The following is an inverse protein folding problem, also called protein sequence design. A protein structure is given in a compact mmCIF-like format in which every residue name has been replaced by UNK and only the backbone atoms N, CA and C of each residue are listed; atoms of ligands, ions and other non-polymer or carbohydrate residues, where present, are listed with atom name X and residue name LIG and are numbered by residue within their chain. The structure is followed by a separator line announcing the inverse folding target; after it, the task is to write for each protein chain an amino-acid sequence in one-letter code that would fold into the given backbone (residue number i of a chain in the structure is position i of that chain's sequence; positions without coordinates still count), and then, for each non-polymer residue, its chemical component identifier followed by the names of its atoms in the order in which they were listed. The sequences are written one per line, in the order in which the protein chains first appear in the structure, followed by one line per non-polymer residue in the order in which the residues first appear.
data_IF_525727078545
#
_entry.id   IF_525727078545
#
_cell.length_a   1.000
_cell.length_b   1.000
_cell.length_c   1.000
_cell.angle_alpha   90.00
_cell.angle_beta   90.00
_cell.angle_gamma   90.00
#
_symmetry.space_group_name_H-M   'P 1'
#
loop_
_entity.id
_entity.type
_entity.pdbx_description
1 polymer ?
#
# COMPACT_ATOMS: atom_id res chain seq x y z
N UNK A 1 6.66 17.38 -7.88
CA UNK A 1 6.65 15.77 -8.48
C UNK A 1 5.85 15.75 -10.33
N UNK A 2 4.50 15.25 -9.51
CA UNK A 2 3.59 14.95 -10.67
C UNK A 2 3.48 15.75 -12.03
N UNK A 3 3.98 16.88 -12.24
CA UNK A 3 4.01 18.18 -13.13
C UNK A 3 5.20 17.88 -13.83
N UNK A 4 5.91 17.28 -13.82
CA UNK A 4 7.43 16.57 -13.84
C UNK A 4 7.70 15.39 -14.57
N UNK A 5 6.56 14.26 -13.97
CA UNK A 5 6.48 13.30 -14.19
C UNK A 5 5.20 13.16 -15.46
N UNK A 6 4.57 14.04 -15.42
CA UNK A 6 3.34 14.39 -17.12
C UNK A 6 4.22 15.17 -17.92
N UNK A 7 5.31 16.10 -17.46
CA UNK A 7 5.74 16.59 -19.07
C UNK A 7 6.58 15.30 -19.66
N UNK A 8 7.43 14.59 -18.42
CA UNK A 8 8.57 13.53 -18.90
C UNK A 8 8.00 12.21 -19.46
N UNK A 9 6.10 12.15 -19.30
CA UNK A 9 5.37 10.92 -19.81
C UNK A 9 6.12 9.61 -18.78
N UNK A 10 6.10 9.73 -17.19
CA UNK A 10 6.93 8.53 -16.47
C UNK A 10 6.07 7.94 -15.49
N UNK A 11 5.63 7.30 -14.81
CA UNK A 11 5.45 6.48 -13.96
C UNK A 11 5.94 7.05 -12.38
N UNK A 12 5.29 6.99 -11.72
CA UNK A 12 5.37 7.58 -10.11
C UNK A 12 5.28 6.03 -9.04
N UNK A 13 6.33 6.19 -8.28
CA UNK A 13 6.19 5.38 -6.82
C UNK A 13 6.24 6.40 -6.03
N UNK A 14 5.42 6.34 -5.10
CA UNK A 14 5.48 7.34 -4.04
C UNK A 14 4.81 6.29 -2.79
N UNK A 15 5.98 6.26 -1.72
CA UNK A 15 5.73 5.61 0.10
C UNK A 15 5.14 6.75 0.95
N UNK A 16 3.97 6.38 1.10
CA UNK A 16 2.74 6.99 2.16
C UNK A 16 2.43 6.09 2.92
N UNK A 17 1.54 6.86 4.18
CA UNK A 17 1.35 6.19 5.05
C UNK A 17 1.96 4.99 5.81
N UNK A 18 3.18 5.07 5.88
CA UNK A 18 3.98 3.73 6.24
C UNK A 18 3.65 3.31 7.74
N UNK A 19 3.24 4.80 8.31
CA UNK A 19 3.11 4.29 10.39
C UNK A 19 1.07 3.90 10.23
N UNK A 20 0.96 3.02 11.50
CA UNK A 20 -0.02 2.63 11.63
C UNK A 20 -0.70 3.68 12.69
N UNK A 21 -0.80 5.11 11.93
CA UNK A 21 -1.19 6.56 12.92
C UNK A 21 -2.70 6.77 11.89
N UNK A 22 -3.90 7.11 12.32
CA UNK A 22 -4.96 7.67 11.86
C UNK A 22 -5.29 8.76 11.61
N UNK A 23 -4.41 9.55 11.98
CA UNK A 23 -4.24 11.05 11.70
C UNK A 23 -3.92 10.97 10.18
N UNK A 24 -2.94 10.12 9.86
CA UNK A 24 -1.69 10.18 8.83
C UNK A 24 -3.13 9.87 7.25
N UNK A 25 -3.39 11.06 6.58
CA UNK A 25 -4.41 11.43 5.29
C UNK A 25 -3.28 11.25 4.30
N UNK A 26 -1.48 10.92 4.05
CA UNK A 26 -1.36 10.73 2.85
C UNK A 26 -1.70 10.13 1.57
N UNK A 27 -2.52 9.02 1.76
CA UNK A 27 -3.14 8.52 0.39
C UNK A 27 -4.53 9.80 0.13
N UNK A 28 -4.69 9.77 0.77
CA UNK A 28 -6.22 10.99 0.33
C UNK A 28 -5.41 12.27 0.19
N UNK A 29 -4.23 12.60 0.32
CA UNK A 29 -3.61 13.82 -0.33
C UNK A 29 -3.00 13.90 -1.79
N UNK A 30 -2.82 12.68 -1.77
CA UNK A 30 -2.01 11.74 -3.14
C UNK A 30 -2.92 11.71 -4.35
N UNK A 31 -4.37 11.31 -3.68
CA UNK A 31 -5.26 10.79 -4.93
C UNK A 31 -6.18 12.09 -5.37
N UNK A 32 -5.90 13.22 -4.12
CA UNK A 32 -6.39 14.75 -4.23
C UNK A 32 -5.74 15.79 -5.65
N UNK A 33 -4.07 15.20 -5.50
CA UNK A 33 -3.29 16.14 -6.22
C UNK A 33 -3.55 15.37 -7.28
N UNK A 34 -3.51 13.79 -7.97
CA UNK A 34 -3.67 13.77 -9.03
C UNK A 34 -4.91 13.86 -9.85
N UNK A 35 -5.99 14.30 -8.89
CA UNK A 35 -7.21 14.76 -9.63
C UNK A 35 -6.96 16.31 -9.78
N UNK A 36 -6.79 16.80 -8.97
CA UNK A 36 -6.32 18.34 -8.79
C UNK A 36 -5.28 18.87 -10.29
N UNK A 37 -4.02 17.76 -10.81
CA UNK A 37 -3.21 17.90 -12.15
C UNK A 37 -3.80 17.29 -13.03
N UNK A 38 -4.82 16.57 -12.70
CA UNK A 38 -5.27 14.93 -14.01
C UNK A 38 -3.88 14.36 -14.68
N UNK A 39 -3.64 13.63 -13.34
CA UNK A 39 -2.68 12.66 -13.81
C UNK A 39 -3.05 11.44 -14.39
N UNK A 40 -3.18 10.83 -15.78
CA UNK A 40 -3.15 10.07 -16.23
C UNK A 40 -1.57 9.04 -16.50
N UNK A 41 -0.53 9.13 -15.95
CA UNK A 41 0.53 8.69 -15.26
C UNK A 41 0.34 7.47 -14.91
N UNK A 42 0.83 6.51 -14.64
CA UNK A 42 0.78 5.28 -13.80
C UNK A 42 1.39 5.51 -12.07
N UNK A 43 0.46 5.25 -11.34
CA UNK A 43 1.24 6.04 -10.02
C UNK A 43 0.75 4.64 -9.07
N UNK A 44 1.77 4.13 -8.43
CA UNK A 44 1.70 2.85 -7.33
C UNK A 44 2.00 4.06 -5.92
N UNK A 45 1.14 3.93 -4.96
CA UNK A 45 1.35 4.25 -3.80
C UNK A 45 2.00 2.49 -3.17
N UNK A 46 3.20 2.87 -2.37
CA UNK A 46 3.90 1.71 -1.02
C UNK A 46 3.00 2.22 0.14
N UNK A 47 3.19 0.90 0.71
CA UNK A 47 2.68 0.59 2.09
C UNK A 47 1.42 0.96 2.22
N UNK A 48 0.34 2.15 2.36
CA UNK A 48 -0.80 2.56 2.51
C UNK A 48 -1.21 1.87 4.03
N UNK A 49 -0.19 1.69 4.93
CA UNK A 49 -0.77 1.17 6.10
C UNK A 49 -1.50 2.30 7.16
N UNK A 50 -1.27 3.46 7.12
CA UNK A 50 -2.53 4.28 7.88
C UNK A 50 -3.55 4.21 7.34
N UNK A 51 -4.12 4.17 6.59
CA UNK A 51 -5.66 3.59 5.77
C UNK A 51 -5.89 2.51 6.01
N UNK A 52 -5.41 1.34 6.41
CA UNK A 52 -5.98 0.33 7.56
C UNK A 52 -6.49 0.35 8.58
N UNK A 53 -5.82 1.95 9.19
CA UNK A 53 -5.95 2.46 10.85
C UNK A 53 -7.66 3.40 10.68
N UNK A 54 -8.06 3.36 9.39
CA UNK A 54 -9.49 4.39 8.93
C UNK A 54 -10.56 3.41 9.85
N UNK A 55 -11.79 3.95 9.21
CA UNK A 55 -13.06 3.23 9.16
C UNK A 55 -13.18 2.61 7.94
N UNK A 56 -14.00 1.57 7.84
CA UNK A 56 -14.27 0.89 6.64
C UNK A 56 -14.55 1.59 6.10
N UNK A 57 -16.01 2.34 5.55
CA UNK A 57 -16.02 3.43 4.92
C UNK A 57 -15.54 4.21 4.21
N UNK A 58 -14.35 4.73 4.77
CA UNK A 58 -13.54 5.89 4.30
C UNK A 58 -12.33 4.86 3.62
N UNK A 59 -12.24 3.52 4.00
CA UNK A 59 -11.43 2.98 3.12
C UNK A 59 -11.62 2.54 2.12
N UNK A 60 -13.32 2.54 2.02
CA UNK A 60 -13.73 2.02 0.22
C UNK A 60 -13.59 3.41 -0.52
N UNK A 61 -14.11 4.08 0.02
CA UNK A 61 -13.80 5.46 -0.60
C UNK A 61 -12.83 5.95 -1.15
N UNK A 62 -11.42 5.71 -0.49
CA UNK A 62 -10.27 5.99 -1.10
C UNK A 62 -10.09 5.10 -2.15
N UNK A 63 -10.23 3.44 -1.48
CA UNK A 63 -10.10 2.47 -2.62
C UNK A 63 -10.93 2.34 -4.03
N UNK A 64 -11.91 3.26 -3.95
CA UNK A 64 -12.62 3.74 -5.34
C UNK A 64 -11.78 4.73 -5.91
N UNK A 65 -11.60 5.05 -5.77
CA UNK A 65 -10.71 6.74 -6.20
C UNK A 65 -9.61 5.70 -6.69
N UNK A 66 -8.94 5.03 -6.00
CA UNK A 66 -7.67 4.43 -7.01
C UNK A 66 -7.49 3.44 -7.68
N UNK A 67 -8.89 2.39 -7.58
CA UNK A 67 -9.49 2.29 -8.73
C UNK A 67 -9.73 3.05 -10.44
N UNK A 68 -10.39 4.19 -9.88
CA UNK A 68 -10.54 4.87 -10.55
C UNK A 68 -10.10 5.84 -11.84
N UNK A 69 -9.11 6.10 -11.14
CA UNK A 69 -7.48 6.82 -11.46
C UNK A 69 -6.62 5.94 -11.37
N UNK A 70 -6.92 4.83 -11.72
CA UNK A 70 -5.89 3.54 -12.36
C UNK A 70 -4.93 3.25 -11.26
N UNK A 71 -4.74 3.60 -10.06
CA UNK A 71 -3.52 3.90 -8.97
C UNK A 71 -3.59 1.80 -8.79
N UNK A 72 -1.88 1.79 -8.64
CA UNK A 72 -2.21 0.25 -8.32
C UNK A 72 -1.11 0.73 -6.39
N UNK A 73 -1.53 -0.43 -5.74
CA UNK A 73 -0.96 -0.43 -4.05
C UNK A 73 -0.27 -1.54 -4.31
N UNK A 74 1.47 -0.94 -4.05
CA UNK A 74 2.48 -2.12 -3.40
C UNK A 74 2.50 -2.42 -2.14
N UNK A 75 2.50 -3.85 -1.58
CA UNK A 75 2.32 -4.01 -0.34
C UNK A 75 3.55 -4.44 -0.02
N UNK A 76 4.21 -4.15 1.21
CA UNK A 76 5.52 -5.01 1.04
C UNK A 76 5.45 -5.48 2.82
N UNK A 77 5.28 -7.20 3.29
CA UNK A 77 4.75 -7.34 4.62
C UNK A 77 5.88 -7.32 5.58
N UNK A 78 6.71 -7.69 5.22
CA UNK A 78 8.40 -7.63 5.84
C UNK A 78 8.14 -6.14 6.16
N UNK A 79 8.50 -5.42 5.51
CA UNK A 79 8.62 -3.89 6.02
C UNK A 79 7.52 -3.87 6.67
N UNK A 80 6.53 -3.78 6.46
CA UNK A 80 5.21 -3.63 7.29
C UNK A 80 5.47 -3.83 8.89
N UNK A 81 6.19 -5.67 9.16
CA UNK A 81 5.93 -5.96 10.26
C UNK A 81 7.08 -5.64 10.72
N UNK A 82 8.35 -5.07 10.94
CA UNK A 82 9.36 -4.74 10.78
C UNK A 82 9.58 -3.41 11.39
N UNK A 83 8.42 -2.42 11.27
CA UNK A 83 8.11 -1.00 11.64
C UNK A 83 7.76 -0.88 13.36
N UNK A 84 8.47 -0.14 14.12
CA UNK A 84 8.60 -0.13 15.40
C UNK A 84 6.40 0.32 15.72
N UNK A 85 5.99 -0.42 16.25
CA UNK A 85 4.50 0.30 16.83
C UNK A 85 4.56 1.50 17.56
N UNK A 86 3.57 2.10 17.34
CA UNK A 86 2.79 3.70 18.18
C UNK A 86 2.32 3.24 19.22
N UNK A 87 2.87 3.11 20.18
CA UNK A 87 1.76 2.43 21.38
C UNK A 87 1.10 3.84 22.12
N UNK A 88 1.62 5.06 21.42
CA UNK A 88 1.06 6.70 22.03
C UNK A 88 -0.25 6.78 21.04
N UNK A 89 -0.58 6.03 20.20
CA UNK A 89 -1.91 6.32 19.30
C UNK A 89 -2.62 5.26 18.98
N UNK A 90 -3.74 5.32 19.88
CA UNK A 90 -4.87 4.62 19.62
C UNK A 90 -5.35 4.28 18.12
N UNK A 91 -5.34 3.03 17.87
CA UNK A 91 -5.66 2.73 16.31
C UNK A 91 -7.52 1.39 16.02
N UNK A 92 -8.07 1.36 15.22
CA UNK A 92 -9.03 0.09 15.14
C UNK A 92 -8.42 -1.33 15.24
N UNK A 93 -6.97 -0.82 14.18
CA UNK A 93 -6.51 -2.14 13.34
C UNK A 93 -5.13 -2.17 13.84
N UNK A 94 -4.24 -2.96 14.40
CA UNK A 94 -2.75 -2.83 14.79
C UNK A 94 -2.42 -3.84 14.02
N UNK A 95 -2.82 -4.45 12.74
CA UNK A 95 -1.98 -4.74 11.56
C UNK A 95 -1.41 -3.67 10.77
N UNK A 96 -0.39 -3.54 10.96
CA UNK A 96 1.03 -2.64 9.64
C UNK A 96 0.95 -2.97 8.33
N UNK A 97 -0.32 -3.69 8.07
CA UNK A 97 -0.38 -3.67 6.41
C UNK A 97 -1.74 -3.21 6.25
N UNK A 98 -1.27 -2.74 4.54
CA UNK A 98 -2.55 -2.09 3.81
C UNK A 98 -3.73 -3.12 4.24
N UNK A 99 -5.05 -2.46 3.84
CA UNK A 99 -6.77 -3.21 3.99
C UNK A 99 -6.93 -3.91 2.94
N UNK A 100 -5.82 -4.54 1.94
CA UNK A 100 -5.93 -5.79 1.07
C UNK A 100 -7.10 -6.00 0.62
N UNK A 101 -7.60 -6.87 1.53
CA UNK A 101 -8.83 -7.46 1.56
C UNK A 101 -10.23 -6.05 0.78
N UNK A 102 -9.92 -5.31 1.21
CA UNK A 102 -11.23 -4.21 0.98
C UNK A 102 -10.66 -3.53 -0.54
N UNK A 103 -9.04 -3.70 -0.95
CA UNK A 103 -8.61 -3.08 -1.84
C UNK A 103 -9.24 -4.18 -3.08
N UNK A 104 -8.92 -5.14 -2.98
CA UNK A 104 -9.04 -6.01 -4.04
C UNK A 104 -10.88 -6.39 -4.08
N UNK A 105 -11.42 -5.46 -2.86
CA UNK A 105 -12.99 -6.19 -3.47
C UNK A 105 -13.44 -4.65 -3.96
N UNK A 106 -12.71 -3.60 -4.22
CA UNK A 106 -13.01 -2.47 -4.49
C UNK A 106 -12.30 -2.10 -5.83
N UNK A 107 -11.54 -3.67 -6.52
CA UNK A 107 -11.26 -3.38 -7.59
C UNK A 107 -9.99 -3.02 -8.00
N UNK A 108 -9.33 -2.81 -6.75
CA UNK A 108 -7.58 -1.97 -6.87
C UNK A 108 -6.41 -2.79 -7.70
N UNK A 109 -5.40 -2.95 -8.27
CA UNK A 109 -4.44 -3.94 -8.53
C UNK A 109 -3.66 -3.72 -7.65
N UNK A 110 -3.27 -4.66 -6.41
CA UNK A 110 -2.62 -4.76 -5.26
C UNK A 110 -1.49 -5.29 -5.89
N UNK A 111 -0.03 -4.87 -5.51
CA UNK A 111 1.09 -5.84 -5.82
C UNK A 111 2.00 -6.35 -4.64
N UNK A 112 2.74 -7.44 -4.64
CA UNK A 112 3.65 -7.72 -3.75
C UNK A 112 4.88 -6.69 -4.18
N UNK A 113 5.65 -6.51 -2.95
CA UNK A 113 6.93 -6.21 -2.88
C UNK A 113 7.58 -6.28 -1.91
N UNK A 114 8.86 -6.07 -1.76
CA UNK A 114 9.94 -6.45 -0.69
C UNK A 114 10.34 -5.17 0.29
N UNK A 115 10.68 -4.41 -0.67
CA UNK A 115 11.25 -2.97 -0.15
C UNK A 115 12.80 -3.11 -0.03
N UNK A 116 13.19 -2.57 1.40
CA UNK A 116 14.82 -2.91 1.55
C UNK A 116 15.35 -4.46 1.83
N UNK A 117 16.41 -4.50 1.06
CA UNK A 117 17.37 -5.94 1.30
C UNK A 117 18.51 -5.75 2.32
N UNK A 118 18.21 -6.69 2.96
CA UNK A 118 19.76 -6.69 3.81
C UNK A 118 20.43 -4.98 3.94
N UNK A 119 19.69 -4.40 4.52
CA UNK A 119 20.50 -3.29 4.95
C UNK A 119 20.27 -2.84 5.93
N UNK A 120 20.88 -1.36 6.69
CA UNK A 120 20.31 -0.94 7.97
C UNK A 120 18.74 -1.12 8.42
N UNK A 121 18.02 -1.02 7.58
CA UNK A 121 16.75 -0.64 8.27
C UNK A 121 15.87 -2.32 8.18
N UNK A 122 16.08 -3.44 7.43
CA UNK A 122 15.80 -4.02 7.56
C UNK A 122 17.09 -5.36 6.83
N UNK A 123 17.71 -5.48 8.16
CA UNK A 123 19.27 -6.49 7.75
C UNK A 123 18.49 -8.06 7.60
N UNK A 124 17.44 -8.69 7.81
CA UNK A 124 16.88 -9.79 7.86
C UNK A 124 16.53 -10.15 6.66
N UNK A 125 16.13 -9.03 5.95
CA UNK A 125 15.53 -9.25 4.41
C UNK A 125 16.16 -9.76 3.53
N UNK A 126 16.28 -10.94 2.97
CA UNK A 126 16.84 -11.79 1.36
C UNK A 126 16.31 -11.40 0.13
N UNK A 127 15.09 -10.72 0.49
CA UNK A 127 14.62 -10.80 -1.06
C UNK A 127 13.74 -12.03 -1.50
N UNK A 128 13.17 -12.99 -0.94
CA UNK A 128 12.23 -14.12 -0.65
C UNK A 128 11.26 -13.62 -1.13
N UNK A 129 10.42 -13.82 -2.62
CA UNK A 129 8.80 -13.51 -2.72
C UNK A 129 8.70 -14.63 -1.97
N UNK A 130 8.62 -15.39 -2.28
CA UNK A 130 8.15 -16.93 -1.41
C UNK A 130 7.68 -16.75 0.02
N UNK A 131 8.72 -16.29 1.07
CA UNK A 131 8.51 -15.53 2.23
C UNK A 131 7.90 -14.45 2.06
N UNK A 132 7.77 -13.20 1.58
CA UNK A 132 6.93 -12.32 1.35
C UNK A 132 5.45 -13.24 1.24
N UNK A 133 4.92 -13.70 -0.06
CA UNK A 133 3.93 -14.03 0.28
C UNK A 133 3.32 -14.53 0.81
N UNK A 134 4.32 -15.77 1.59
CA UNK A 134 3.51 -16.39 2.56
C UNK A 134 3.13 -15.05 3.64
N UNK A 135 3.99 -14.40 3.98
CA UNK A 135 4.03 -13.36 5.34
C UNK A 135 2.49 -12.60 5.09
N UNK A 136 2.38 -11.94 3.42
CA UNK A 136 1.06 -11.57 2.93
C UNK A 136 0.06 -12.24 3.02
N UNK A 137 -0.18 -13.74 2.73
CA UNK A 137 -1.23 -14.82 3.20
C UNK A 137 -1.71 -15.01 4.44
N UNK A 138 -0.66 -15.06 5.45
CA UNK A 138 -0.88 -15.12 6.97
C UNK A 138 -1.08 -14.10 7.90
N UNK A 139 -0.79 -12.27 7.25
CA UNK A 139 -1.20 -11.36 7.69
C UNK A 139 -2.37 -11.03 7.64
N UNK A 140 -2.71 -11.31 6.13
CA UNK A 140 -4.42 -10.29 5.39
C UNK A 140 -5.40 -11.82 5.13
N UNK A 141 -4.87 -12.94 5.95
CA UNK A 141 -6.12 -13.97 5.89
C UNK A 141 -6.54 -14.81 4.45
N UNK A 142 -5.52 -13.86 3.21
CA UNK A 142 -6.46 -14.53 1.88
C UNK A 142 -5.12 -15.49 1.56
N UNK A 143 -6.06 -16.85 1.21
CA UNK A 143 -6.15 -17.69 0.74
C UNK A 143 -6.51 -18.56 -0.29
N UNK A 144 -7.14 -17.84 -1.20
CA UNK A 144 -7.51 -17.93 -2.60
C UNK A 144 -6.00 -17.35 -3.70
N UNK A 145 -5.71 -19.22 -3.94
CA UNK A 145 -4.42 -18.88 -4.87
C UNK A 145 -4.51 -17.78 -6.12
N UNK A 146 -5.82 -18.07 -6.97
CA UNK A 146 -5.91 -17.28 -8.03
C UNK A 146 -5.47 -15.54 -7.26
N UNK A 147 -6.52 -14.88 -6.26
CA UNK A 147 -5.80 -13.63 -5.73
C UNK A 147 -4.72 -13.13 -5.37
N UNK A 148 -3.35 -14.24 -5.22
CA UNK A 148 -2.04 -14.10 -4.69
C UNK A 148 -1.73 -14.13 -5.72
N UNK A 149 -1.74 -15.03 -7.15
CA UNK A 149 -0.86 -15.14 -8.50
C UNK A 149 -1.37 -14.08 -9.16
N UNK A 150 -2.24 -13.24 -8.96
CA UNK A 150 -2.58 -12.35 -9.39
C UNK A 150 -1.83 -10.70 -8.87
N UNK A 151 -1.53 -10.80 -7.29
CA UNK A 151 -0.78 -9.79 -6.75
C UNK A 151 0.84 -10.02 -6.95
N UNK A 152 1.07 -11.14 -7.51
CA UNK A 152 2.36 -11.64 -7.57
C UNK A 152 2.87 -11.32 -9.17
N UNK A 153 2.10 -10.60 -9.85
CA UNK A 153 2.28 -10.80 -11.28
C UNK A 153 1.65 -8.85 -11.94
#
# INVERSE_FOLDING_TARGET
MFSLAKSLNKPVDIHVGQNNVPSEKETELVLDKMEEHNIEQKVSLVHCISLACQEESYIRQQAKRMQQLNVDVIVCPSAAISMKQNNSVYAPIHNSIAPVSILLEEGVNVKLGIDNIEDLFMPLVDGDMWFETRLLMEATRIYDLNKIVNILT
#
